data_IF_541139601649
#
_entry.id   IF_541139601649
#
_cell.length_a   1.000
_cell.length_b   1.000
_cell.length_c   1.000
_cell.angle_alpha   90.00
_cell.angle_beta   90.00
_cell.angle_gamma   90.00
#
_symmetry.space_group_name_H-M   'P 1'
#
loop_
_entity.id
_entity.type
_entity.pdbx_description
1 polymer ?
#
# COMPACT_ATOMS: atom_id res chain seq x y z
N UNK A 1 -18.60 30.47 44.32
CA UNK A 1 -19.13 29.12 44.14
C UNK A 1 -18.65 29.03 42.34
N UNK A 2 -18.10 30.07 41.68
CA UNK A 2 -18.14 29.82 40.55
C UNK A 2 -16.86 28.93 39.92
N UNK A 3 -15.89 29.38 40.87
CA UNK A 3 -14.34 28.64 40.63
C UNK A 3 -14.97 27.03 40.96
N UNK A 4 -15.42 26.97 42.15
CA UNK A 4 -15.81 24.73 42.24
C UNK A 4 -15.93 24.50 41.43
N UNK A 5 -16.81 25.44 40.72
CA UNK A 5 -17.71 24.54 39.50
C UNK A 5 -17.16 24.74 38.48
N UNK A 6 -16.20 25.25 37.89
CA UNK A 6 -15.39 25.41 36.78
C UNK A 6 -14.25 24.22 36.85
N UNK A 7 -13.95 24.22 38.46
CA UNK A 7 -12.44 22.97 38.32
C UNK A 7 -13.47 21.64 38.13
N UNK A 8 -14.78 21.22 38.94
CA UNK A 8 -15.16 20.55 38.43
C UNK A 8 -15.66 19.79 36.98
N UNK A 9 -16.27 21.48 36.09
CA UNK A 9 -16.02 20.68 34.68
C UNK A 9 -15.01 20.44 34.01
N UNK A 10 -13.87 21.28 34.63
CA UNK A 10 -12.51 21.25 33.74
C UNK A 10 -11.76 19.30 34.15
N UNK A 11 -12.56 19.05 35.01
CA UNK A 11 -11.71 17.58 36.18
C UNK A 11 -12.65 16.52 35.39
N UNK A 12 -13.94 16.77 34.85
CA UNK A 12 -14.93 16.18 34.14
C UNK A 12 -14.21 15.55 32.62
N UNK A 13 -13.87 17.07 32.25
CA UNK A 13 -13.85 16.90 30.80
C UNK A 13 -12.42 16.22 30.62
N UNK A 14 -11.19 16.45 31.77
CA UNK A 14 -9.96 15.46 31.69
C UNK A 14 -10.46 14.30 31.88
N UNK A 15 -11.11 13.65 32.78
CA UNK A 15 -11.76 12.55 33.00
C UNK A 15 -12.20 11.92 31.87
N UNK A 16 -13.23 12.38 30.80
CA UNK A 16 -13.69 12.02 29.97
C UNK A 16 -12.53 12.11 28.29
N UNK A 17 -11.95 12.95 28.33
CA UNK A 17 -10.58 12.66 27.50
C UNK A 17 -9.75 11.63 27.74
N UNK A 18 -9.56 11.21 29.29
CA UNK A 18 -8.83 10.17 29.68
C UNK A 18 -9.28 9.08 29.11
N UNK A 19 -10.63 8.78 29.54
CA UNK A 19 -11.55 7.66 28.96
C UNK A 19 -11.22 7.76 27.74
N UNK A 20 -11.80 8.74 26.89
CA UNK A 20 -11.89 8.34 25.81
C UNK A 20 -10.61 7.52 24.85
N UNK A 21 -9.22 8.35 25.64
CA UNK A 21 -8.25 7.93 24.63
C UNK A 21 -7.87 6.54 25.16
N UNK A 22 -7.84 5.99 26.73
CA UNK A 22 -7.65 4.37 27.01
C UNK A 22 -8.78 3.34 26.26
N UNK A 23 -10.36 4.19 26.39
CA UNK A 23 -11.25 3.01 25.95
C UNK A 23 -12.11 3.53 24.64
N UNK A 24 -11.71 4.26 24.10
CA UNK A 24 -11.97 4.60 22.97
C UNK A 24 -12.42 4.23 21.47
N UNK A 25 -13.25 4.11 20.68
CA UNK A 25 -13.04 3.44 19.86
C UNK A 25 -11.67 4.24 18.16
N UNK A 26 -10.94 3.50 18.57
CA UNK A 26 -9.88 3.47 17.38
C UNK A 26 -10.16 2.93 16.24
N UNK A 27 -9.14 3.48 15.52
CA UNK A 27 -9.58 2.87 14.17
C UNK A 27 -8.61 1.19 14.09
N UNK A 28 -9.27 0.36 13.93
CA UNK A 28 -9.29 -1.31 14.13
C UNK A 28 -7.79 -1.66 12.68
N UNK A 29 -6.51 -2.53 13.36
CA UNK A 29 -5.89 -2.82 12.74
C UNK A 29 -5.79 -4.14 13.01
N UNK A 30 -6.22 -4.87 12.49
CA UNK A 30 -6.11 -6.73 12.08
C UNK A 30 -5.01 -6.82 11.05
N UNK A 31 -4.10 -7.55 11.29
CA UNK A 31 -3.23 -8.24 10.27
C UNK A 31 -2.96 -9.55 9.17
N UNK A 32 -4.29 -9.97 10.74
CA UNK A 32 -4.30 -11.55 10.37
C UNK A 32 -4.97 -11.38 9.00
N UNK A 33 -4.60 -11.83 7.62
CA UNK A 33 -4.85 -12.20 6.43
C UNK A 33 -5.74 -14.03 6.63
N UNK A 34 -6.76 -13.68 5.89
CA UNK A 34 -7.66 -15.09 6.03
C UNK A 34 -8.05 -15.38 4.55
N UNK A 35 -7.21 -16.53 3.66
CA UNK A 35 -7.87 -16.31 3.01
C UNK A 35 -7.24 -18.10 3.12
N UNK A 36 -8.20 -18.62 2.37
CA UNK A 36 -8.19 -20.12 1.91
C UNK A 36 -7.63 -20.39 0.34
N UNK A 37 -5.93 -21.11 0.40
CA UNK A 37 -5.86 -21.38 -0.75
C UNK A 37 -6.08 -22.53 -1.16
N UNK A 38 -6.75 -23.12 -0.86
CA UNK A 38 -7.86 -24.31 -1.69
C UNK A 38 -9.08 -23.90 -2.76
N UNK A 39 -9.29 -22.59 -2.50
CA UNK A 39 -10.26 -22.14 -3.53
C UNK A 39 -9.73 -21.13 -4.81
N UNK A 40 -8.63 -21.14 -4.96
CA UNK A 40 -7.70 -20.72 -6.36
C UNK A 40 -8.31 -21.61 -7.82
N UNK A 41 -7.95 -23.07 -7.33
CA UNK A 41 -8.48 -23.87 -8.69
C UNK A 41 -6.96 -24.00 -9.22
N UNK A 42 -7.21 -24.29 -10.55
CA UNK A 42 -6.51 -24.73 -11.36
C UNK A 42 -5.70 -23.52 -12.49
N UNK A 43 -7.30 -22.84 -12.96
CA UNK A 43 -6.75 -21.44 -13.66
C UNK A 43 -7.25 -20.36 -12.90
N UNK A 44 -5.87 -19.92 -12.74
CA UNK A 44 -6.15 -18.28 -12.01
C UNK A 44 -6.81 -17.29 -12.21
N UNK A 45 -6.71 -16.97 -13.94
CA UNK A 45 -7.70 -16.15 -14.44
C UNK A 45 -8.95 -16.20 -14.04
N UNK A 46 -9.70 -17.20 -14.47
CA UNK A 46 -10.95 -18.10 -14.60
C UNK A 46 -11.15 -17.52 -12.69
N UNK A 47 -10.29 -17.70 -12.03
CA UNK A 47 -10.46 -17.66 -10.25
C UNK A 47 -10.41 -15.93 -10.64
N UNK A 48 -9.90 -14.69 -10.58
CA UNK A 48 -9.61 -13.53 -10.77
C UNK A 48 -10.87 -13.11 -11.17
N UNK A 49 -11.19 -13.07 -12.54
CA UNK A 49 -12.32 -13.02 -12.92
C UNK A 49 -13.72 -13.58 -12.44
N UNK A 50 -14.28 -14.67 -11.67
CA UNK A 50 -14.98 -14.61 -10.69
C UNK A 50 -15.15 -13.67 -9.58
N UNK A 51 -13.75 -13.51 -9.16
CA UNK A 51 -13.65 -12.56 -7.78
C UNK A 51 -14.44 -11.11 -8.21
N UNK A 52 -13.55 -11.04 -9.37
CA UNK A 52 -13.81 -9.07 -9.84
C UNK A 52 -15.54 -9.27 -10.21
N UNK A 53 -15.80 -10.41 -11.01
CA UNK A 53 -17.27 -10.24 -11.49
C UNK A 53 -18.71 -9.93 -10.31
N UNK A 54 -17.80 -10.32 -8.66
CA UNK A 54 -18.70 -9.84 -8.16
C UNK A 54 -19.65 -8.36 -7.91
N UNK A 55 -18.73 -7.15 -8.27
CA UNK A 55 -18.47 -6.28 -8.17
C UNK A 55 -19.04 -5.66 -9.60
N UNK A 56 -19.92 -4.87 -9.83
CA UNK A 56 -20.27 -4.53 -10.93
C UNK A 56 -19.88 -3.26 -11.39
N UNK A 57 -18.83 -2.80 -10.42
CA UNK A 57 -18.60 -0.72 -10.53
C UNK A 57 -17.41 -0.99 -10.58
N UNK A 58 -16.50 -1.91 -11.16
CA UNK A 58 -14.90 -1.84 -10.69
C UNK A 58 -14.85 -1.34 -12.17
N UNK A 59 -14.16 0.03 -12.17
CA UNK A 59 -13.25 0.94 -13.39
C UNK A 59 -13.02 -0.31 -14.11
N UNK A 60 -12.67 0.04 -15.49
CA UNK A 60 -11.79 -0.17 -17.10
C UNK A 60 -10.92 -0.08 -16.45
N UNK A 61 -9.84 -1.22 -16.54
CA UNK A 61 -8.31 -1.30 -16.31
C UNK A 61 -7.99 -1.26 -14.94
N UNK A 62 -8.96 -1.65 -13.68
CA UNK A 62 -8.38 -1.10 -12.24
C UNK A 62 -8.45 -3.36 -11.75
N UNK A 63 -8.89 -4.11 -12.69
CA UNK A 63 -9.31 -5.26 -12.12
C UNK A 63 -7.46 -5.94 -12.09
N UNK A 64 -7.99 -6.89 -10.74
CA UNK A 64 -6.85 -8.10 -10.49
C UNK A 64 -7.13 -8.84 -11.85
N UNK A 65 -5.46 -9.18 -12.31
CA UNK A 65 -5.14 -9.76 -13.16
C UNK A 65 -3.35 -10.52 -13.50
N UNK A 66 -3.71 -11.61 -13.76
CA UNK A 66 -2.03 -12.07 -14.66
C UNK A 66 -1.23 -11.06 -15.68
N UNK A 67 -0.65 -11.34 -15.98
CA UNK A 67 0.16 -10.72 -16.95
C UNK A 67 1.41 -12.25 -17.16
N UNK A 68 0.99 -12.93 -18.02
CA UNK A 68 1.69 -14.50 -18.39
C UNK A 68 2.97 -14.11 -19.53
N UNK A 69 4.45 -14.77 -18.78
CA UNK A 69 5.37 -14.29 -19.46
C UNK A 69 5.33 -16.07 -20.66
N UNK A 70 5.29 -15.72 -21.76
CA UNK A 70 5.11 -17.09 -22.74
C UNK A 70 3.58 -17.46 -22.56
N UNK A 71 3.73 -19.06 -22.66
CA UNK A 71 1.94 -19.53 -21.94
C UNK A 71 1.71 -19.59 -21.22
N UNK A 72 0.12 -18.83 -21.44
CA UNK A 72 -0.92 -18.95 -20.36
C UNK A 72 -0.69 -20.25 -19.48
N UNK A 73 -0.64 -19.99 -18.47
CA UNK A 73 -0.95 -21.19 -17.38
C UNK A 73 0.84 -22.15 -16.55
N UNK A 74 0.95 -21.45 -17.42
CA UNK A 74 3.01 -22.42 -17.21
C UNK A 74 3.38 -21.57 -16.27
N UNK A 75 3.83 -21.87 -15.19
CA UNK A 75 4.70 -21.71 -14.14
C UNK A 75 6.06 -20.94 -14.25
N UNK A 76 6.46 -19.90 -14.02
CA UNK A 76 8.00 -19.35 -14.21
C UNK A 76 8.80 -19.77 -13.02
N UNK A 77 10.58 -19.78 -13.05
CA UNK A 77 11.23 -19.79 -11.97
C UNK A 77 10.78 -18.47 -11.37
N UNK A 78 10.68 -16.98 -11.20
CA UNK A 78 10.26 -15.98 -10.55
C UNK A 78 8.64 -15.91 -10.97
N UNK A 79 7.93 -15.06 -10.23
CA UNK A 79 6.78 -14.48 -9.92
C UNK A 79 6.94 -13.02 -9.46
N UNK A 80 6.37 -12.07 -9.90
CA UNK A 80 6.21 -10.40 -9.42
C UNK A 80 4.83 -10.10 -9.67
N UNK A 81 4.61 -9.80 -7.94
CA UNK A 81 3.82 -9.09 -7.63
C UNK A 81 3.76 -7.74 -7.16
N UNK A 82 2.59 -6.80 -7.81
CA UNK A 82 2.45 -5.90 -8.06
C UNK A 82 1.51 -5.17 -6.90
N UNK A 83 1.69 -4.42 -5.87
CA UNK A 83 1.09 -3.76 -4.55
C UNK A 83 0.99 -2.26 -4.63
N UNK A 84 0.18 -1.98 -4.81
CA UNK A 84 -0.57 -0.22 -5.03
C UNK A 84 -0.84 0.49 -4.39
N UNK A 85 -0.41 1.74 -4.32
CA UNK A 85 -0.81 2.38 -3.27
C UNK A 85 -2.19 2.91 -2.84
N UNK A 86 -2.53 3.70 -1.82
CA UNK A 86 -3.90 4.23 -1.52
C UNK A 86 -4.16 4.93 -2.75
N UNK A 87 -5.65 5.16 -3.05
CA UNK A 87 -6.58 5.53 -3.76
C UNK A 87 -6.24 5.63 -5.26
N UNK A 88 -4.87 4.61 -5.76
CA UNK A 88 -3.95 4.47 -6.57
C UNK A 88 -4.67 2.96 -7.66
N UNK A 89 -4.03 2.41 -8.29
CA UNK A 89 -4.41 1.22 -8.99
C UNK A 89 -3.19 0.77 -9.48
N UNK A 90 -3.04 -0.67 -9.98
CA UNK A 90 -1.90 -1.25 -10.79
C UNK A 90 -1.41 -0.19 -11.77
N UNK A 91 -1.97 0.48 -12.19
CA UNK A 91 -1.39 1.35 -13.33
C UNK A 91 -0.27 2.81 -12.72
N UNK A 92 -0.49 2.83 -11.26
CA UNK A 92 0.35 3.71 -10.89
C UNK A 92 1.98 3.73 -11.28
N UNK A 93 2.32 2.35 -11.05
CA UNK A 93 3.75 2.24 -11.48
C UNK A 93 4.12 1.59 -12.96
N UNK A 94 3.27 1.43 -13.63
CA UNK A 94 3.50 1.26 -14.85
C UNK A 94 3.79 1.74 -15.86
N UNK A 95 5.04 1.31 -17.00
CA UNK A 95 5.15 -0.45 -17.23
C UNK A 95 6.43 -0.90 -15.98
N UNK A 96 6.64 0.00 -15.21
CA UNK A 96 7.89 -0.95 -14.85
C UNK A 96 7.55 -2.23 -14.20
N UNK A 97 6.78 -2.61 -13.56
CA UNK A 97 6.49 -4.13 -13.12
C UNK A 97 6.65 -4.79 -14.80
N UNK A 98 5.63 -4.35 -15.74
CA UNK A 98 5.91 -5.22 -16.75
C UNK A 98 7.13 -5.58 -17.75
N UNK A 99 7.80 -4.67 -17.33
CA UNK A 99 9.02 -4.49 -18.12
C UNK A 99 10.12 -5.35 -17.30
N UNK A 100 9.92 -5.28 -16.22
CA UNK A 100 10.79 -6.24 -14.98
C UNK A 100 10.31 -7.80 -15.22
N UNK A 101 8.94 -8.25 -15.42
CA UNK A 101 8.74 -9.16 -15.73
C UNK A 101 9.16 -9.79 -17.07
N UNK A 102 9.28 -9.27 -18.09
CA UNK A 102 9.73 -9.61 -19.36
C UNK A 102 11.20 -9.55 -19.39
N UNK A 103 12.30 -8.68 -18.61
CA UNK A 103 13.42 -8.60 -18.37
C UNK A 103 13.71 -9.93 -17.55
N UNK A 104 12.93 -10.42 -16.34
CA UNK A 104 13.44 -11.67 -15.74
C UNK A 104 12.56 -12.77 -16.38
N UNK A 105 11.74 -12.68 -17.46
CA UNK A 105 11.25 -13.91 -18.12
C UNK A 105 9.91 -14.40 -17.13
N UNK A 106 9.22 -13.42 -16.14
CA UNK A 106 8.83 -13.71 -15.02
C UNK A 106 7.45 -13.99 -14.85
N UNK A 107 6.12 -14.66 -14.66
CA UNK A 107 4.82 -14.18 -14.82
C UNK A 107 4.75 -12.88 -13.26
N UNK A 108 3.53 -11.87 -13.89
CA UNK A 108 3.28 -10.68 -13.18
C UNK A 108 2.11 -11.20 -12.85
N UNK A 109 1.75 -10.59 -11.55
CA UNK A 109 0.11 -10.74 -10.52
C UNK A 109 0.07 -9.14 -10.35
N UNK A 110 -0.66 -8.64 -10.95
CA UNK A 110 -1.61 -6.77 -10.16
C UNK A 110 -2.50 -7.76 -9.85
N UNK A 111 -2.56 -7.20 -8.13
CA UNK A 111 -3.78 -6.99 -7.09
C UNK A 111 -4.64 -5.79 -7.74
N UNK A 112 -5.72 -5.93 -6.64
CA UNK A 112 -6.32 -4.80 -6.36
C UNK A 112 -6.87 -4.72 -5.07
N UNK A 113 -6.21 -3.77 -4.13
CA UNK A 113 -6.87 -3.78 -2.83
C UNK A 113 -8.28 -3.30 -2.54
N UNK A 114 -8.83 -4.08 -1.83
CA UNK A 114 -9.95 -3.49 -1.54
C UNK A 114 -11.01 -2.16 -1.48
N UNK A 115 -12.07 -1.94 -2.19
CA UNK A 115 -12.40 -0.58 -2.16
C UNK A 115 -11.43 0.24 -3.20
N UNK A 116 -10.52 -0.04 -3.76
CA UNK A 116 -9.57 0.43 -4.47
C UNK A 116 -10.46 0.15 -5.79
N UNK A 117 -9.85 1.70 -7.24
CA UNK A 117 -10.32 1.00 -8.78
C UNK A 117 -12.78 0.76 -8.96
N UNK A 118 -12.92 1.85 -7.69
CA UNK A 118 -14.44 1.38 -7.39
C UNK A 118 -14.79 3.17 -6.86
N UNK A 119 -15.64 3.00 -7.10
CA UNK A 119 -16.14 4.31 -6.05
C UNK A 119 -15.69 5.00 -4.57
N UNK A 120 -15.42 6.11 -4.77
CA UNK A 120 -15.03 6.63 -2.99
C UNK A 120 -15.76 6.35 -2.21
N UNK A 121 -16.99 6.04 -2.14
CA UNK A 121 -17.90 5.48 -1.42
C UNK A 121 -17.07 3.59 -0.79
N UNK A 122 -16.86 3.27 -2.09
CA UNK A 122 -16.42 2.04 -1.77
C UNK A 122 -14.70 1.77 -1.12
N UNK A 123 -14.26 3.13 -1.46
CA UNK A 123 -12.52 3.32 -0.61
C UNK A 123 -13.04 3.40 0.79
N UNK A 124 -14.53 4.05 1.49
CA UNK A 124 -14.36 4.05 2.94
C UNK A 124 -14.88 2.93 3.56
N UNK A 125 -15.28 1.64 2.73
CA UNK A 125 -15.50 0.76 3.37
C UNK A 125 -14.74 -0.59 3.44
N UNK A 126 -13.42 0.01 2.64
CA UNK A 126 -11.97 -0.72 2.67
C UNK A 126 -11.73 -0.93 4.85
N UNK A 127 -10.61 -2.55 5.44
CA UNK A 127 -9.99 -2.35 6.11
C UNK A 127 -8.94 -2.79 6.38
N UNK A 128 -7.90 -2.52 7.10
CA UNK A 128 -6.25 -2.97 7.07
C UNK A 128 -6.24 -4.52 7.14
N UNK A 129 -7.66 -5.40 7.37
CA UNK A 129 -7.74 -6.72 7.18
C UNK A 129 -7.78 -7.40 5.70
N UNK A 130 -8.84 -6.50 5.33
CA UNK A 130 -9.14 -7.07 3.94
C UNK A 130 -8.04 -6.57 3.31
N UNK A 131 -7.32 -5.58 3.27
CA UNK A 131 -6.20 -5.52 2.73
C UNK A 131 -5.05 -6.12 3.05
N UNK A 132 -4.30 -7.14 3.65
CA UNK A 132 -3.84 -8.02 4.23
C UNK A 132 -4.44 -9.85 3.86
N UNK A 133 -5.70 -9.59 3.57
CA UNK A 133 -6.32 -10.66 2.99
C UNK A 133 -6.10 -10.52 1.57
N UNK A 134 -6.64 -9.44 0.73
CA UNK A 134 -5.92 -9.58 -0.72
C UNK A 134 -4.55 -9.65 -1.10
N UNK A 135 -3.88 -8.82 -0.18
CA UNK A 135 -1.89 -9.80 -0.05
C UNK A 135 -2.24 -11.40 0.19
N UNK A 136 -2.27 -11.76 0.59
CA UNK A 136 -2.48 -13.53 1.30
C UNK A 136 -3.07 -13.84 -0.04
N UNK A 137 -4.20 -13.15 -0.67
CA UNK A 137 -4.50 -14.07 -1.98
C UNK A 137 -3.56 -13.69 -3.38
N UNK A 138 -2.98 -12.50 -3.57
CA UNK A 138 -1.85 -12.45 -4.57
C UNK A 138 -0.74 -13.02 -4.69
N UNK A 139 -0.21 -13.85 -2.94
CA UNK A 139 1.07 -14.33 -2.49
C UNK A 139 0.42 -15.69 -3.13
N UNK A 140 -0.79 -16.23 -2.98
CA UNK A 140 -1.37 -17.57 -3.32
C UNK A 140 -1.41 -18.01 -4.13
N UNK A 141 -1.92 -16.86 -5.08
CA UNK A 141 -1.94 -16.95 -6.55
C UNK A 141 -0.32 -16.91 -7.14
N UNK A 142 0.24 -16.29 -6.45
CA UNK A 142 1.86 -15.85 -7.43
C UNK A 142 2.73 -17.42 -7.12
N UNK A 143 2.51 -17.93 -5.65
CA UNK A 143 3.32 -19.60 -5.39
C UNK A 143 2.25 -20.30 -6.16
N UNK A 144 1.73 -20.28 -6.65
CA UNK A 144 1.01 -21.16 -8.03
C UNK A 144 1.77 -20.96 -9.12
N UNK A 145 2.00 -19.71 -9.50
CA UNK A 145 2.83 -19.25 -11.23
C UNK A 145 3.97 -18.99 -11.17
N UNK A 146 4.77 -19.14 -10.36
CA UNK A 146 5.81 -18.68 -9.95
C UNK A 146 6.82 -19.41 -8.62
N UNK A 147 7.74 -19.82 -9.10
CA UNK A 147 8.58 -20.57 -7.50
C UNK A 147 9.50 -19.85 -6.81
N UNK A 148 9.66 -18.46 -6.91
CA UNK A 148 9.85 -17.52 -6.13
C UNK A 148 9.02 -16.40 -6.72
N UNK A 149 8.97 -15.18 -5.45
CA UNK A 149 8.08 -14.81 -5.46
C UNK A 149 8.80 -13.14 -4.96
N UNK A 150 8.97 -12.23 -6.08
CA UNK A 150 9.66 -10.36 -5.79
C UNK A 150 7.95 -9.99 -5.93
N UNK A 151 7.74 -9.17 -4.40
CA UNK A 151 7.34 -7.94 -4.00
C UNK A 151 7.37 -6.90 -5.19
N UNK A 152 6.80 -5.78 -5.43
CA UNK A 152 6.89 -4.68 -5.99
C UNK A 152 5.55 -3.83 -5.13
N UNK A 153 5.94 -2.89 -4.53
CA UNK A 153 5.33 -2.09 -3.39
C UNK A 153 5.29 -0.47 -3.35
N UNK A 154 4.09 -0.26 -3.80
CA UNK A 154 4.30 1.40 -3.81
C UNK A 154 3.33 2.19 -2.44
N UNK A 155 3.81 3.01 -1.95
CA UNK A 155 3.05 3.56 -0.72
C UNK A 155 2.57 2.94 0.42
N UNK A 156 1.28 3.15 0.57
CA UNK A 156 0.30 2.55 1.35
C UNK A 156 0.70 0.69 1.27
N UNK A 157 0.42 0.54 -0.06
CA UNK A 157 1.17 -0.98 -0.74
C UNK A 157 2.50 -1.21 0.42
N UNK A 158 3.20 -0.74 0.07
CA UNK A 158 4.82 -0.62 0.91
C UNK A 158 4.21 -0.78 2.35
N UNK A 159 3.76 0.54 3.13
CA UNK A 159 3.22 -0.57 4.57
C UNK A 159 2.81 -1.53 5.10
N UNK A 160 2.03 -2.34 4.13
CA UNK A 160 0.97 -3.30 4.10
C UNK A 160 2.31 -4.49 3.75
N UNK A 161 2.62 -4.75 2.64
CA UNK A 161 3.52 -5.39 2.40
C UNK A 161 5.62 -5.73 3.85
N UNK A 162 5.21 -4.34 4.38
CA UNK A 162 6.04 -4.19 5.44
C UNK A 162 6.15 -4.99 6.64
N UNK A 163 4.62 -5.01 7.18
CA UNK A 163 3.93 -5.64 7.87
C UNK A 163 3.50 -7.24 7.83
N UNK A 164 3.17 -7.28 6.25
CA UNK A 164 2.90 -8.60 5.97
C UNK A 164 5.06 -9.32 6.17
N UNK A 165 6.24 -8.52 6.02
CA UNK A 165 7.12 -9.01 5.93
C UNK A 165 7.43 -9.46 7.65
N UNK A 166 6.98 -9.41 8.45
CA UNK A 166 7.14 -9.75 9.62
C UNK A 166 6.26 -11.20 10.24
N UNK A 167 5.71 -11.68 9.08
CA UNK A 167 4.57 -12.79 8.95
C UNK A 167 5.04 -13.75 8.43
N UNK A 168 6.11 -14.84 8.33
CA UNK A 168 6.94 -15.71 7.85
C UNK A 168 6.29 -16.75 7.22
N UNK A 169 5.21 -16.89 7.75
CA UNK A 169 4.15 -18.00 7.05
C UNK A 169 3.39 -17.25 5.96
N UNK A 170 3.18 -16.15 5.77
CA UNK A 170 2.22 -15.09 4.58
C UNK A 170 3.48 -15.03 3.69
N UNK A 171 4.49 -14.87 4.09
CA UNK A 171 5.98 -14.55 3.01
C UNK A 171 6.24 -15.60 2.63
N UNK A 172 6.56 -16.72 2.70
CA UNK A 172 6.90 -18.37 2.71
C UNK A 172 7.09 -17.74 1.05
N UNK A 173 8.28 -18.21 0.28
CA UNK A 173 8.32 -18.30 -0.69
C UNK A 173 8.78 -16.66 -1.56
N UNK A 174 8.86 -15.58 -0.88
CA UNK A 174 9.15 -14.42 -0.91
C UNK A 174 10.78 -13.91 -0.68
N UNK A 175 11.26 -14.20 -1.99
CA UNK A 175 12.55 -14.08 -1.60
C UNK A 175 13.38 -12.08 -1.94
N UNK A 176 12.06 -11.47 -2.09
CA UNK A 176 12.68 -9.94 -1.96
C UNK A 176 11.89 -9.25 -2.19
N UNK A 177 12.09 -8.02 -1.51
CA UNK A 177 10.92 -7.08 -1.62
C UNK A 177 11.38 -5.31 -1.72
N UNK A 178 10.52 -4.86 -2.89
CA UNK A 178 11.29 -3.31 -3.59
C UNK A 178 10.13 -2.82 -2.98
N UNK A 179 10.31 -1.39 -1.89
CA UNK A 179 9.50 -0.86 -1.70
C UNK A 179 9.90 0.85 -2.15
N UNK A 180 8.78 0.75 -2.67
CA UNK A 180 8.72 2.40 -3.45
C UNK A 180 7.75 3.39 -3.17
N UNK A 181 8.60 4.40 -2.59
CA UNK A 181 7.84 5.48 -1.70
C UNK A 181 7.15 4.95 -0.79
N UNK A 182 7.65 4.28 0.10
CA UNK A 182 6.65 3.63 1.34
C UNK A 182 5.85 4.13 2.45
N UNK A 183 4.82 4.04 2.58
CA UNK A 183 4.35 5.26 3.44
C UNK A 183 4.22 4.71 4.86
N UNK A 184 5.80 4.70 5.57
CA UNK A 184 5.90 4.63 6.98
C UNK A 184 5.17 5.99 8.07
N UNK A 185 5.30 7.29 7.33
CA UNK A 185 4.83 8.36 7.66
C UNK A 185 3.93 9.07 6.80
N UNK A 186 2.76 9.14 7.00
CA UNK A 186 2.17 10.33 6.22
C UNK A 186 3.26 11.89 6.21
N UNK A 187 3.04 12.41 5.45
CA UNK A 187 3.81 13.78 5.30
C UNK A 187 3.39 14.96 5.68
N UNK A 188 2.02 14.97 6.04
CA UNK A 188 1.11 15.75 6.71
C UNK A 188 1.46 15.73 8.49
N UNK A 189 1.79 17.06 9.05
CA UNK A 189 2.40 17.26 10.10
C UNK A 189 1.08 17.17 11.73
N UNK A 190 -0.38 16.77 10.88
CA UNK A 190 -1.63 16.89 11.31
C UNK A 190 -2.20 14.91 11.17
N UNK A 191 -1.39 14.74 10.26
CA UNK A 191 -1.41 12.99 9.95
C UNK A 191 -1.86 12.01 10.89
N UNK A 192 -1.15 12.47 12.67
CA UNK A 192 -0.85 11.47 13.70
C UNK A 192 -1.96 11.74 14.38
N UNK A 193 -3.28 12.78 14.12
CA UNK A 193 -4.45 13.15 14.76
C UNK A 193 -5.40 11.84 14.25
N UNK A 194 -5.09 11.75 12.78
CA UNK A 194 -5.98 10.67 12.32
C UNK A 194 -5.95 9.17 12.86
N UNK A 195 -5.49 8.90 13.90
CA UNK A 195 -5.16 7.59 14.65
C UNK A 195 -5.62 7.91 15.96
N UNK A 196 -6.45 8.72 16.48
CA UNK A 196 -6.89 9.24 18.19
C UNK A 196 -8.25 8.57 17.82
N UNK A 197 -8.95 8.25 19.22
CA UNK A 197 -10.03 7.65 19.47
C UNK A 197 -11.11 8.32 18.61
N UNK A 198 -11.94 7.66 18.32
CA UNK A 198 -12.97 7.94 17.79
C UNK A 198 -12.99 8.81 16.43
N UNK A 199 -11.78 8.76 15.78
CA UNK A 199 -11.67 9.65 14.44
C UNK A 199 -12.14 9.39 13.40
N UNK A 200 -13.13 8.26 13.19
CA UNK A 200 -13.97 7.95 12.24
C UNK A 200 -15.49 9.09 12.74
N UNK A 201 -15.54 9.46 14.11
CA UNK A 201 -17.04 10.02 13.98
C UNK A 201 -16.72 11.82 13.72
N UNK A 202 -15.83 12.00 14.23
CA UNK A 202 -15.01 13.76 14.63
C UNK A 202 -15.03 14.52 13.59
N UNK A 203 -13.65 13.25 12.55
CA UNK A 203 -12.79 13.19 11.25
C UNK A 203 -13.76 13.89 10.08
N UNK A 204 -14.49 13.70 9.68
CA UNK A 204 -15.94 14.32 9.03
C UNK A 204 -16.62 15.57 9.32
N UNK A 205 -16.30 16.20 10.69
CA UNK A 205 -17.10 17.43 11.01
C UNK A 205 -15.59 18.62 11.29
N UNK A 206 -14.59 18.34 11.73
CA UNK A 206 -13.62 19.08 11.18
C UNK A 206 -12.75 18.97 10.12
N UNK A 207 -12.67 18.16 9.35
CA UNK A 207 -11.68 18.27 8.00
C UNK A 207 -12.87 18.22 6.68
N UNK A 208 -14.14 18.05 7.06
CA UNK A 208 -15.04 17.51 6.03
C UNK A 208 -15.56 16.34 5.64
N UNK A 209 -16.24 15.92 4.74
CA UNK A 209 -17.09 14.44 4.72
C UNK A 209 -16.28 13.79 3.98
N UNK A 210 -15.59 14.52 2.68
CA UNK A 210 -15.00 14.11 1.48
C UNK A 210 -13.69 14.71 1.53
N UNK A 211 -12.94 14.18 1.29
CA UNK A 211 -11.38 14.46 0.31
C UNK A 211 -11.25 14.39 -1.19
N UNK A 212 -11.02 15.20 -1.87
CA UNK A 212 -10.45 15.24 -2.99
C UNK A 212 -9.31 15.68 -3.40
N UNK A 213 -8.27 15.77 -4.34
CA UNK A 213 -7.49 16.09 -5.10
C UNK A 213 -7.28 16.71 -6.63
N UNK A 214 -7.12 17.30 -7.25
CA UNK A 214 -7.13 17.68 -8.45
C UNK A 214 -5.95 16.72 -9.15
N UNK A 215 -6.38 15.69 -10.29
CA UNK A 215 -5.68 14.88 -11.01
C UNK A 215 -4.18 15.55 -11.85
N UNK A 216 -3.40 15.65 -12.23
CA UNK A 216 -2.60 15.87 -12.92
C UNK A 216 -2.74 16.34 -14.20
N UNK A 217 -3.08 15.11 -15.15
CA UNK A 217 -3.95 14.30 -16.10
C UNK A 217 -5.09 13.38 -16.37
N UNK A 218 -5.68 13.55 -17.51
CA UNK A 218 -6.88 12.66 -17.60
C UNK A 218 -6.05 11.00 -17.03
N UNK A 219 -4.63 10.59 -17.17
CA UNK A 219 -4.39 9.23 -17.09
C UNK A 219 -4.69 9.02 -15.06
N UNK A 220 -4.17 10.16 -14.17
CA UNK A 220 -4.09 10.21 -13.43
C UNK A 220 -5.86 10.16 -12.75
N UNK A 221 -6.75 10.67 -13.55
CA UNK A 221 -7.90 11.04 -13.83
C UNK A 221 -8.91 9.66 -13.48
N UNK A 222 -8.46 8.73 -14.58
CA UNK A 222 -8.71 7.25 -14.88
C UNK A 222 -8.51 6.06 -13.96
N UNK A 223 -7.45 6.62 -13.48
CA UNK A 223 -6.49 5.40 -12.52
C UNK A 223 -6.65 5.73 -11.31
N UNK A 224 -6.68 6.80 -10.50
CA UNK A 224 -6.76 6.93 -9.13
C UNK A 224 -8.37 7.07 -8.70
N UNK A 225 -8.78 7.27 -7.55
CA UNK A 225 -9.73 7.61 -7.05
C UNK A 225 -9.68 9.19 -6.20
N UNK A 226 -10.11 10.09 -7.28
CA UNK A 226 -10.10 11.05 -6.88
C UNK A 226 -10.48 12.22 -5.57
N UNK A 227 -11.86 11.13 -5.30
CA UNK A 227 -12.41 12.09 -4.25
C UNK A 227 -13.28 10.53 -3.57
N UNK A 228 -12.92 10.93 -2.44
CA UNK A 228 -13.82 9.81 -1.08
C UNK A 228 -14.08 10.14 0.09
N UNK A 229 -14.75 9.67 0.83
CA UNK A 229 -14.90 9.96 2.04
C UNK A 229 -13.89 10.31 3.11
N UNK A 230 -13.78 11.14 3.98
CA UNK A 230 -12.65 11.66 4.59
C UNK A 230 -12.07 10.23 5.64
N UNK A 231 -13.36 9.64 5.99
CA UNK A 231 -13.26 8.92 6.43
C UNK A 231 -12.09 7.10 5.70
N UNK A 232 -12.31 7.38 5.01
CA UNK A 232 -11.14 5.86 3.82
C UNK A 232 -9.87 5.73 4.08
N UNK A 233 -9.40 7.61 5.00
CA UNK A 233 -7.78 7.29 5.02
C UNK A 233 -7.46 6.71 6.60
N UNK A 234 -8.47 6.25 6.93
CA UNK A 234 -8.37 6.19 8.78
C UNK A 234 -7.39 4.66 8.51
N UNK A 235 -8.05 3.64 8.09
CA UNK A 235 -7.19 2.36 7.62
C UNK A 235 -5.92 2.21 7.53
N UNK A 236 -5.49 3.92 6.51
CA UNK A 236 -3.97 3.47 6.03
C UNK A 236 -3.28 4.42 7.63
N UNK A 237 -3.47 5.66 8.29
CA UNK A 237 -3.77 6.12 9.34
C UNK A 237 -2.86 5.09 10.11
N UNK A 238 -3.99 3.76 10.37
CA UNK A 238 -4.02 2.72 11.49
C UNK A 238 -3.06 1.89 11.04
N UNK A 239 -2.54 1.74 10.10
CA UNK A 239 -1.18 1.05 9.55
C UNK A 239 -0.04 1.51 9.84
N UNK A 240 0.09 2.66 9.12
CA UNK A 240 1.42 3.80 9.49
C UNK A 240 1.25 3.88 10.99
N UNK A 241 0.40 3.76 11.55
CA UNK A 241 0.83 3.83 13.38
C UNK A 241 1.54 2.80 13.93
N UNK A 242 1.11 1.52 13.05
CA UNK A 242 1.17 0.31 13.28
C UNK A 242 2.74 -0.04 12.51
N UNK A 243 3.08 0.85 12.02
CA UNK A 243 4.49 0.87 11.50
C UNK A 243 5.44 0.52 12.97
N UNK A 244 4.97 1.54 13.47
CA UNK A 244 6.52 1.96 14.87
C UNK A 244 6.20 1.28 15.99
N UNK A 245 4.88 0.34 16.44
CA UNK A 245 5.17 -0.60 17.30
C UNK A 245 6.10 -2.03 17.18
N UNK A 246 6.64 -2.28 15.73
CA UNK A 246 7.26 -3.51 15.60
C UNK A 246 8.68 -3.45 15.57
N UNK A 247 9.71 -4.55 15.84
CA UNK A 247 10.85 -4.47 16.00
C UNK A 247 11.29 -4.83 14.55
N UNK A 248 11.36 -4.46 13.79
CA UNK A 248 11.92 -4.57 12.41
C UNK A 248 13.39 -4.98 11.78
N UNK A 249 14.16 -5.43 13.16
CA UNK A 249 15.29 -6.15 13.22
C UNK A 249 15.24 -7.72 13.03
N UNK A 250 13.70 -8.19 13.17
CA UNK A 250 13.42 -9.49 13.02
C UNK A 250 12.96 -10.12 11.75
N UNK A 251 13.08 -9.05 10.97
CA UNK A 251 12.66 -9.54 9.37
C UNK A 251 13.69 -10.02 9.12
N UNK A 252 13.94 -11.26 8.02
CA UNK A 252 15.00 -11.54 7.57
C UNK A 252 14.93 -11.61 5.80
N UNK A 253 13.61 -10.80 5.43
CA UNK A 253 13.67 -10.76 3.65
C UNK A 253 14.61 -9.40 3.21
N UNK A 254 15.51 -10.01 2.32
CA UNK A 254 16.13 -8.80 1.28
C UNK A 254 15.15 -7.70 0.97
N UNK A 255 15.59 -6.54 1.07
CA UNK A 255 14.84 -4.92 0.61
C UNK A 255 15.48 -4.33 0.08
N UNK A 256 14.84 -3.94 -0.95
CA UNK A 256 14.85 -2.00 -1.75
C UNK A 256 14.48 -1.78 -1.62
N UNK A 257 14.77 -0.38 -0.98
CA UNK A 257 14.17 1.16 -0.69
C UNK A 257 14.39 1.94 -1.60
N UNK A 258 13.58 2.16 -2.71
CA UNK A 258 13.35 2.94 -4.04
C UNK A 258 12.34 4.65 -4.11
N UNK A 259 12.96 5.62 -3.35
CA UNK A 259 12.19 6.70 -2.88
C UNK A 259 13.17 8.28 -3.23
N UNK A 260 12.22 9.25 -3.23
CA UNK A 260 12.97 10.42 -3.09
C UNK A 260 13.04 11.04 -2.05
N UNK A 261 14.08 11.62 -1.48
CA UNK A 261 14.27 12.87 -0.01
C UNK A 261 13.14 14.14 -0.46
N UNK A 262 12.92 14.36 -1.39
CA UNK A 262 11.63 15.71 -1.85
C UNK A 262 10.41 14.74 -1.79
N UNK A 263 10.00 13.90 -1.61
CA UNK A 263 8.55 13.28 -1.60
C UNK A 263 7.70 14.20 -0.75
N UNK A 264 6.81 14.85 -0.96
CA UNK A 264 5.68 15.90 -0.09
C UNK A 264 4.75 14.92 0.70
N UNK A 265 4.39 14.08 -0.05
CA UNK A 265 3.03 12.96 0.43
C UNK A 265 3.53 12.00 1.72
N UNK A 266 4.45 11.19 1.55
CA UNK A 266 5.88 10.84 2.80
C UNK A 266 6.33 11.39 3.04
N UNK A 267 6.82 10.71 4.30
CA UNK A 267 7.99 11.12 5.08
C UNK A 267 9.26 10.28 4.74
N UNK A 268 10.22 11.12 3.81
CA UNK A 268 11.73 9.92 3.60
C UNK A 268 11.93 9.86 4.53
N UNK A 269 12.41 10.13 5.89
CA UNK A 269 12.87 9.98 7.14
C UNK A 269 12.39 9.24 8.00
N UNK A 270 11.28 9.00 7.60
CA UNK A 270 10.57 7.36 8.33
C UNK A 270 11.51 6.29 7.32
N UNK A 271 11.23 6.05 6.17
CA UNK A 271 11.97 5.50 5.23
C UNK A 271 13.53 5.01 5.86
N UNK A 272 14.17 6.23 5.82
CA UNK A 272 15.23 6.41 6.29
C UNK A 272 15.59 5.30 7.59
N UNK A 273 14.63 5.38 8.44
CA UNK A 273 14.69 4.79 9.92
C UNK A 273 13.72 3.85 9.43
N UNK A 274 13.69 3.03 9.11
CA UNK A 274 12.92 1.74 8.57
C UNK A 274 14.01 1.04 7.88
N UNK A 275 14.59 1.66 7.00
CA UNK A 275 15.11 0.75 5.84
C UNK A 275 16.86 0.59 7.19
N UNK A 276 16.98 1.30 7.40
CA UNK A 276 18.44 1.97 8.88
C UNK A 276 17.65 0.36 9.91
N UNK A 277 16.52 0.19 10.12
CA UNK A 277 16.15 -0.60 11.37
C UNK A 277 15.86 -2.11 10.36
N UNK A 278 15.74 -2.61 9.42
CA UNK A 278 15.83 -3.86 8.67
C UNK A 278 16.54 -4.73 8.59
N UNK A 279 16.03 -5.69 9.26
CA UNK A 279 16.67 -6.73 9.73
C UNK A 279 17.65 -7.90 8.45
N UNK A 280 16.63 -8.09 7.72
CA UNK A 280 17.28 -8.54 6.17
C UNK A 280 18.27 -7.31 5.40
N UNK A 281 18.93 -7.98 4.62
CA UNK A 281 20.03 -7.08 3.58
C UNK A 281 18.79 -5.77 2.91
N UNK A 282 19.21 -4.56 3.35
CA UNK A 282 18.64 -3.60 3.25
C UNK A 282 19.49 -2.60 2.33
N UNK A 283 18.68 -2.29 0.59
CA UNK A 283 19.88 -1.23 -0.20
C UNK A 283 18.76 -0.27 -0.20
N UNK A 284 19.36 0.63 -0.21
CA UNK A 284 18.81 2.35 -0.53
C UNK A 284 19.11 2.89 -1.59
N UNK A 285 18.22 3.03 -2.50
CA UNK A 285 18.13 4.27 -3.54
C UNK A 285 17.49 5.50 -3.38
N UNK A 286 18.18 6.31 -3.29
CA UNK A 286 17.65 7.53 -3.63
C UNK A 286 17.57 8.37 -4.76
N UNK A 287 16.52 8.80 -5.18
CA UNK A 287 16.13 9.38 -7.03
C UNK A 287 15.64 10.49 -6.84
N UNK A 288 16.33 11.27 -7.69
CA UNK A 288 15.42 12.88 -7.92
C UNK A 288 15.08 13.07 -9.21
N UNK A 289 13.85 13.90 -9.01
CA UNK A 289 12.86 13.86 -10.15
C UNK A 289 13.26 14.56 -10.76
N UNK A 290 13.17 14.86 -12.29
CA UNK A 290 13.22 15.64 -13.63
C UNK A 290 11.94 16.75 -13.58
N UNK A 291 12.05 17.36 -14.37
CA UNK A 291 10.77 18.17 -14.89
C UNK A 291 9.77 17.75 -15.82
N UNK A 292 8.85 17.39 -15.43
CA UNK A 292 7.96 16.96 -15.97
C UNK A 292 7.20 15.44 -15.43
N UNK A 293 8.56 15.26 -14.31
CA UNK A 293 7.96 13.88 -13.27
C UNK A 293 6.99 14.27 -12.22
N UNK A 294 6.19 13.59 -11.15
CA UNK A 294 5.60 14.04 -10.11
C UNK A 294 6.84 15.69 -9.00
N UNK A 295 6.18 16.54 -9.16
CA UNK A 295 6.33 17.31 -8.66
C UNK A 295 5.97 17.40 -6.73
N UNK A 296 5.39 16.35 -6.80
CA UNK A 296 5.27 15.74 -5.03
C UNK A 296 6.55 14.71 -4.88
N UNK A 297 7.15 14.34 -5.64
CA UNK A 297 8.13 13.31 -5.95
C UNK A 297 7.83 12.23 -5.60
N UNK A 298 6.80 11.86 -4.87
CA UNK A 298 5.91 10.48 -4.35
C UNK A 298 5.87 9.54 -5.57
N UNK A 299 5.27 9.56 -6.62
CA UNK A 299 5.11 8.88 -7.51
C UNK A 299 6.80 8.34 -8.44
N UNK A 300 7.56 7.92 -7.85
CA UNK A 300 8.80 8.03 -8.90
C UNK A 300 9.54 7.20 -9.81
N UNK A 301 8.39 6.69 -10.25
CA UNK A 301 8.86 6.39 -11.80
C UNK A 301 6.97 5.75 -12.39
N UNK A 302 7.18 5.30 -13.39
CA UNK A 302 6.08 5.31 -14.33
C UNK A 302 5.31 6.10 -14.71
N UNK A 303 4.79 5.30 -16.74
CA UNK A 303 4.44 6.14 -17.17
C UNK A 303 3.35 7.82 -16.97
N UNK A 304 2.61 7.61 -16.15
CA UNK A 304 1.75 8.87 -15.83
C UNK A 304 2.38 9.99 -14.96
N UNK A 305 3.05 9.74 -14.21
CA UNK A 305 3.32 10.32 -13.45
C UNK A 305 4.75 10.75 -13.46
N UNK A 306 5.88 9.86 -13.75
CA UNK A 306 7.58 10.08 -13.45
C UNK A 306 8.04 8.83 -14.84
N UNK A 307 7.36 9.41 -16.16
CA UNK A 307 7.92 8.96 -17.16
C UNK A 307 9.73 8.91 -17.51
N UNK A 308 10.09 9.71 -17.36
CA UNK A 308 11.65 9.99 -17.05
C UNK A 308 12.46 8.61 -16.20
N UNK A 309 11.57 8.44 -15.26
CA UNK A 309 12.67 7.31 -14.19
C UNK A 309 12.16 5.83 -14.64
N UNK A 310 11.35 5.72 -15.38
CA UNK A 310 11.02 4.54 -15.97
C UNK A 310 12.29 3.17 -15.93
N UNK A 311 12.78 3.97 -17.07
CA UNK A 311 14.35 3.37 -17.78
C UNK A 311 14.83 2.85 -16.39
N UNK A 312 15.01 3.78 -15.96
CA UNK A 312 16.00 3.35 -14.71
C UNK A 312 16.06 2.90 -13.24
N UNK A 313 14.70 3.31 -13.06
CA UNK A 313 13.90 2.07 -12.11
C UNK A 313 14.17 0.66 -12.94
N UNK A 314 13.66 -0.11 -13.97
CA UNK A 314 13.54 -1.00 -14.19
C UNK A 314 15.01 -1.67 -14.13
N UNK A 315 16.00 -0.81 -14.68
CA UNK A 315 17.52 -1.40 -14.95
C UNK A 315 17.92 -1.58 -13.31
N UNK A 316 17.45 -0.76 -12.19
CA UNK A 316 18.20 -0.81 -11.24
C UNK A 316 17.78 -2.05 -10.34
N UNK A 317 16.10 -2.06 -10.37
CA UNK A 317 15.47 -3.25 -9.69
C UNK A 317 15.59 -4.53 -10.49
N UNK A 318 15.62 -4.74 -11.28
CA UNK A 318 16.02 -6.03 -12.49
C UNK A 318 17.43 -6.15 -11.98
N UNK A 319 18.80 -5.72 -11.98
CA UNK A 319 20.11 -5.50 -11.32
C UNK A 319 19.95 -6.26 -9.95
N UNK A 320 19.23 -5.46 -9.07
CA UNK A 320 18.78 -6.07 -7.25
C UNK A 320 18.00 -7.50 -7.49
N UNK A 321 17.40 -7.44 -8.20
CA UNK A 321 17.01 -8.90 -8.36
C UNK A 321 18.22 -10.51 -7.99
N UNK A 322 18.97 -9.70 -9.50
CA UNK A 322 20.10 -10.72 -9.92
C UNK A 322 21.28 -11.05 -9.75
N UNK A 323 21.34 -9.92 -8.17
CA UNK A 323 22.77 -10.13 -7.77
C UNK A 323 22.36 -10.67 -6.14
#
# INVERSE_FOLDING_TARGET
MALKWLTRVLLLLIMAVAGLWHFGPYEPVDLQAAFDESVLGSDVDAYFAAREARFSDIRPGHQKRMVWFGERGVKTPQVLVYVHGFSASAQELRPVPDLMADALGANLVYMRLAGHGRSGEAMATATAQAWMTDLAEALAVARQVGDEVILISTSTGGTLVALAALQPELMRQVKGVIFVSPNFAIGDPLAPLLSFPAARYWLPLVAGRTWSFEPRNDLQEQFWTTSYPSTAVLPVAALVKEVWVHDWTQVRLPALFWYSDADTVVSPAATDTIAARWGGDASVVKVELGEGDDPNSHVVAGAILSPSQTDRAVSNMVRWITT
#
